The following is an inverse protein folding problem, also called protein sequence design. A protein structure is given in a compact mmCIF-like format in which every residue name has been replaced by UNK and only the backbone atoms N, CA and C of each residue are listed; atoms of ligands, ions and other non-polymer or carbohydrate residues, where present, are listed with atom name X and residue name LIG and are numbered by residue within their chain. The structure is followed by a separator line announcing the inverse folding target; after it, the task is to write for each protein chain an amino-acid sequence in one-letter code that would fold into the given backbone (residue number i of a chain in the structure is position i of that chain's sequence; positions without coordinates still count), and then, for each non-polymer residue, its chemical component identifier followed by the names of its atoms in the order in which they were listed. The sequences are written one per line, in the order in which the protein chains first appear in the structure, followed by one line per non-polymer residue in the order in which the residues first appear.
data_IF_225210231951
#
_entry.id   IF_225210231951
#
_cell.length_a   1.000
_cell.length_b   1.000
_cell.length_c   1.000
_cell.angle_alpha   90.00
_cell.angle_beta   90.00
_cell.angle_gamma   90.00
#
_symmetry.space_group_name_H-M   'P 1'
#
loop_
_entity.id
_entity.type
_entity.pdbx_description
1 polymer ?
#
# COMPACT_ATOMS: atom_id res chain seq x y z
N UNK A 1 6.33 28.53 46.17
CA UNK A 1 6.39 27.16 45.27
C UNK A 1 5.73 27.50 43.71
N UNK A 2 6.46 28.24 42.99
CA UNK A 2 5.87 28.38 41.56
C UNK A 2 7.23 28.51 40.25
N UNK A 3 8.19 27.48 40.71
CA UNK A 3 9.06 27.18 39.83
C UNK A 3 9.20 25.99 38.54
N UNK A 4 8.86 24.72 39.14
CA UNK A 4 8.42 23.85 39.17
C UNK A 4 7.42 23.28 37.87
N UNK A 5 6.35 24.06 37.52
CA UNK A 5 5.16 24.08 36.90
C UNK A 5 5.42 24.47 35.38
N UNK A 6 6.83 25.60 35.14
CA UNK A 6 6.89 25.60 33.63
C UNK A 6 7.61 24.84 33.12
N UNK A 7 8.92 24.13 33.87
CA UNK A 7 9.84 22.98 33.22
C UNK A 7 8.40 21.83 32.77
N UNK A 8 7.45 21.57 33.08
CA UNK A 8 6.80 20.50 33.12
C UNK A 8 6.01 20.36 31.46
N UNK A 9 5.66 21.69 31.53
CA UNK A 9 4.85 22.19 30.67
C UNK A 9 5.60 22.24 29.04
N UNK A 10 6.75 22.86 29.01
CA UNK A 10 7.94 22.76 28.17
C UNK A 10 8.51 21.31 28.08
N UNK A 11 8.50 20.55 28.68
CA UNK A 11 9.26 19.09 28.76
C UNK A 11 7.74 18.26 27.82
N UNK A 12 6.56 18.60 27.63
CA UNK A 12 5.45 17.96 27.33
C UNK A 12 5.53 18.48 26.01
N UNK A 13 5.83 20.13 25.62
CA UNK A 13 5.56 20.47 24.48
C UNK A 13 6.64 20.30 23.44
N UNK A 14 8.28 19.89 24.46
CA UNK A 14 9.38 19.30 23.25
C UNK A 14 9.31 17.99 22.79
N UNK A 15 7.77 16.95 23.61
CA UNK A 15 8.18 15.39 23.46
C UNK A 15 6.89 15.45 22.47
N UNK A 16 6.20 16.70 22.00
CA UNK A 16 5.30 16.88 21.14
C UNK A 16 5.42 17.21 19.81
N UNK A 17 6.65 18.16 19.39
CA UNK A 17 7.60 18.25 18.17
C UNK A 17 8.39 17.26 18.17
N UNK A 18 8.72 16.41 19.05
CA UNK A 18 9.57 15.26 18.18
C UNK A 18 9.03 13.93 18.06
N UNK A 19 7.44 14.10 17.54
CA UNK A 19 6.67 13.40 16.34
C UNK A 19 7.47 13.56 15.32
N UNK A 20 9.17 13.45 14.99
CA UNK A 20 9.90 14.08 14.33
C UNK A 20 9.03 12.88 12.87
N UNK A 21 9.14 14.15 11.83
CA UNK A 21 8.63 14.00 10.63
C UNK A 21 8.65 12.43 10.00
N UNK A 22 7.67 11.30 10.37
CA UNK A 22 8.04 9.93 10.17
C UNK A 22 8.70 9.45 8.19
N UNK A 23 9.81 8.92 8.32
CA UNK A 23 9.61 8.50 6.92
C UNK A 23 8.23 7.97 6.09
N UNK A 24 8.04 8.44 5.48
CA UNK A 24 6.57 8.11 5.14
C UNK A 24 7.10 7.12 4.33
N UNK A 25 7.07 5.81 4.11
CA UNK A 25 7.57 4.41 3.36
C UNK A 25 7.51 4.96 1.68
N UNK A 26 8.04 4.90 0.65
CA UNK A 26 7.27 4.90 -0.62
C UNK A 26 8.20 3.39 -1.06
N UNK A 27 6.82 3.40 -2.09
CA UNK A 27 6.37 2.00 -2.98
C UNK A 27 6.61 2.12 -4.13
N UNK A 28 6.92 1.46 -5.33
CA UNK A 28 6.61 1.33 -6.85
C UNK A 28 5.51 0.77 -7.44
N UNK A 29 4.79 1.18 -7.83
CA UNK A 29 3.47 0.67 -8.70
C UNK A 29 4.29 -0.45 -9.67
N UNK A 30 3.87 -1.55 -9.40
CA UNK A 30 4.46 -2.41 -10.72
C UNK A 30 3.58 -2.01 -11.99
N UNK A 31 2.50 -1.73 -11.92
CA UNK A 31 2.25 -1.36 -13.51
C UNK A 31 2.87 -0.19 -13.85
N UNK A 32 2.40 1.18 -13.49
CA UNK A 32 3.10 2.63 -13.96
C UNK A 32 4.43 2.73 -13.49
N UNK A 33 5.21 2.06 -12.84
CA UNK A 33 6.44 2.15 -12.22
C UNK A 33 6.96 3.14 -11.67
N UNK A 34 6.03 3.95 -11.00
CA UNK A 34 5.90 5.61 -10.34
C UNK A 34 5.95 4.89 -9.20
N UNK A 35 6.49 5.66 -8.24
CA UNK A 35 6.89 5.56 -6.77
C UNK A 35 6.05 6.72 -6.26
N UNK A 36 5.41 5.92 -4.85
CA UNK A 36 4.60 6.86 -4.42
C UNK A 36 4.24 6.46 -2.79
N UNK A 37 4.15 7.17 -1.73
CA UNK A 37 3.32 6.94 -0.78
C UNK A 37 3.08 6.00 -0.31
N UNK A 38 3.26 4.83 0.35
CA UNK A 38 2.50 3.57 1.06
C UNK A 38 1.16 3.93 0.57
N UNK A 39 0.37 4.65 1.61
CA UNK A 39 -0.66 5.26 1.69
C UNK A 39 -1.60 5.20 0.39
N UNK A 40 -0.73 6.23 -0.83
CA UNK A 40 -1.52 6.50 -2.23
C UNK A 40 -1.18 5.06 -3.08
N UNK A 41 -1.25 3.87 -2.78
CA UNK A 41 -1.15 2.41 -3.48
C UNK A 41 -1.78 1.56 -2.45
N UNK A 42 -2.43 0.43 -3.19
CA UNK A 42 -2.86 -0.74 -2.69
C UNK A 42 -2.01 -2.03 -2.69
N UNK A 43 -1.75 -2.57 -1.50
CA UNK A 43 -0.87 -3.77 -1.24
C UNK A 43 -1.97 -5.04 -1.88
N UNK A 44 -1.12 -5.47 -2.98
CA UNK A 44 -1.69 -7.18 -2.83
C UNK A 44 -1.20 -8.04 -1.96
N UNK A 45 -0.52 -9.59 -1.57
CA UNK A 45 -0.07 -10.50 -1.23
C UNK A 45 -0.24 -11.66 -1.20
N UNK A 46 0.36 -12.24 -2.08
CA UNK A 46 0.29 -13.47 -1.55
C UNK A 46 0.72 -14.59 -0.37
N UNK A 47 -0.44 -15.06 0.20
CA UNK A 47 -0.41 -15.30 1.40
C UNK A 47 -0.04 -17.20 1.30
N UNK A 48 0.21 -17.82 2.00
CA UNK A 48 0.45 -19.26 2.29
C UNK A 48 -0.55 -19.82 1.16
N UNK A 49 0.07 -21.14 0.79
CA UNK A 49 -1.32 -21.73 -0.05
C UNK A 49 -1.64 -20.96 -1.76
N UNK A 50 -0.41 -19.79 -2.07
CA UNK A 50 -0.64 -19.38 -3.12
C UNK A 50 -1.85 -18.23 -3.85
N UNK A 51 -2.80 -17.89 -2.92
CA UNK A 51 -3.95 -17.61 -2.94
C UNK A 51 -3.23 -15.52 -2.64
N UNK A 52 -4.25 -14.82 -3.88
CA UNK A 52 -3.48 -13.31 -3.85
C UNK A 52 -4.68 -12.68 -3.67
N UNK A 53 -4.41 -11.83 -2.63
CA UNK A 53 -5.82 -11.04 -2.05
C UNK A 53 -5.03 -9.75 -2.01
N UNK A 54 -6.21 -8.57 -1.88
CA UNK A 54 -6.23 -7.25 -1.46
C UNK A 54 -5.70 -7.21 0.14
N UNK A 55 -4.81 -6.32 0.83
CA UNK A 55 -4.42 -6.24 2.01
C UNK A 55 -4.10 -4.33 1.52
N UNK A 56 -4.79 -3.81 2.07
CA UNK A 56 -5.03 -2.66 2.61
C UNK A 56 -4.31 -1.90 4.11
N UNK A 57 -4.03 -2.93 4.51
CA UNK A 57 -3.52 -2.61 5.79
C UNK A 57 -2.03 -2.82 5.91
N UNK A 58 -1.45 -3.75 4.45
CA UNK A 58 -0.38 -4.28 4.35
C UNK A 58 0.67 -4.26 5.59
N UNK A 59 -0.14 -5.57 5.91
CA UNK A 59 0.26 -6.12 7.20
C UNK A 59 -0.18 -8.02 7.27
N UNK A 60 -0.86 -8.08 6.47
CA UNK A 60 -0.59 -9.80 6.22
C UNK A 60 0.75 -10.61 5.78
N UNK A 61 1.03 -11.49 6.44
CA UNK A 61 2.73 -11.84 5.93
C UNK A 61 2.10 -12.67 4.66
N UNK A 62 3.35 -13.01 3.94
CA UNK A 62 3.99 -12.91 2.36
C UNK A 62 4.12 -12.41 1.42
N UNK A 63 4.23 -12.12 0.15
CA UNK A 63 5.16 -11.61 -0.92
C UNK A 63 4.06 -10.58 -1.34
N UNK A 64 4.75 -9.39 -0.95
CA UNK A 64 3.51 -8.10 -1.62
C UNK A 64 4.21 -7.55 -3.17
N UNK A 65 3.04 -6.88 -3.94
CA UNK A 65 3.18 -6.35 -4.82
C UNK A 65 2.10 -4.68 -4.97
N UNK A 66 2.44 -3.76 -4.70
CA UNK A 66 1.78 -2.67 -4.94
C UNK A 66 1.33 -2.01 -6.25
N UNK A 67 -0.29 -1.38 -6.48
CA UNK A 67 -0.16 -1.39 -7.47
C UNK A 67 -1.25 0.54 -6.74
N UNK A 68 -1.42 1.21 -7.79
CA UNK A 68 -2.00 2.71 -7.57
C UNK A 68 -3.54 2.55 -7.23
N UNK A 69 -4.41 3.25 -6.53
CA UNK A 69 -5.90 3.41 -6.43
C UNK A 69 -6.71 3.94 -7.92
N UNK A 70 -5.87 3.14 -8.81
CA UNK A 70 -6.73 3.84 -9.80
C UNK A 70 -6.43 2.53 -10.81
N UNK A 71 -8.25 2.40 -11.39
CA UNK A 71 -8.67 1.36 -12.07
C UNK A 71 -7.33 1.00 -13.53
N UNK A 72 -6.62 2.33 -14.09
CA UNK A 72 -5.72 2.13 -15.17
C UNK A 72 -4.73 1.43 -15.03
N UNK A 73 -4.54 1.43 -13.35
CA UNK A 73 -3.15 -0.01 -13.07
C UNK A 73 -3.46 -1.07 -13.11
N UNK A 74 -5.49 -1.10 -12.29
CA UNK A 74 -5.02 -2.96 -11.89
C UNK A 74 -5.37 -3.62 -13.01
N UNK A 75 -6.05 -3.02 -14.53
CA UNK A 75 -5.90 -3.07 -15.57
C UNK A 75 -4.59 -3.47 -16.34
N UNK A 76 -3.82 -2.60 -16.47
CA UNK A 76 -2.75 -3.11 -16.61
C UNK A 76 -1.98 -4.07 -15.78
N UNK A 77 -1.65 -3.99 -14.70
CA UNK A 77 -1.40 -4.89 -13.39
C UNK A 77 -1.86 -6.34 -13.64
N UNK A 78 -3.23 -6.65 -13.99
CA UNK A 78 -4.12 -7.87 -14.08
C UNK A 78 -3.57 -8.14 -15.49
N UNK A 79 -3.06 -7.32 -16.89
CA UNK A 79 -2.86 -8.08 -18.05
C UNK A 79 -1.17 -8.99 -17.96
N UNK A 80 -1.59 -10.19 -18.91
CA UNK A 80 -0.67 -10.85 -19.18
C UNK A 80 0.00 -11.21 -17.31
N UNK A 81 1.18 -11.94 -17.16
CA UNK A 81 1.71 -12.48 -15.95
C UNK A 81 2.88 -11.26 -14.60
N UNK A 82 2.53 -10.12 -15.43
CA UNK A 82 3.19 -8.96 -14.38
C UNK A 82 2.81 -9.07 -12.83
N UNK A 83 1.49 -9.07 -12.16
CA UNK A 83 1.21 -9.95 -10.92
C UNK A 83 1.68 -10.90 -10.43
N UNK A 84 1.94 -12.27 -11.37
CA UNK A 84 2.51 -13.52 -11.20
C UNK A 84 4.07 -13.21 -11.15
N UNK A 85 4.56 -12.90 -11.51
CA UNK A 85 6.13 -12.43 -11.58
C UNK A 85 6.32 -11.73 -9.96
N UNK A 86 5.55 -10.40 -9.87
CA UNK A 86 5.37 -9.37 -8.59
C UNK A 86 5.35 -10.16 -7.38
N UNK A 87 4.62 -11.54 -7.68
CA UNK A 87 3.62 -12.11 -6.63
C UNK A 87 4.60 -13.53 -6.55
N UNK A 88 5.45 -14.04 -7.54
CA UNK A 88 6.15 -15.09 -7.76
C UNK A 88 5.02 -16.04 -7.43
N UNK A 89 3.91 -16.57 -7.84
CA UNK A 89 2.91 -17.68 -7.96
C UNK A 89 2.00 -17.20 -9.39
N UNK A 90 1.12 -18.50 -9.53
CA UNK A 90 0.18 -17.96 -10.55
C UNK A 90 -1.33 -17.65 -10.11
N UNK A 91 -1.65 -16.71 -10.74
CA UNK A 91 -3.13 -16.45 -10.46
C UNK A 91 -3.90 -17.49 -10.85
N UNK A 92 -4.74 -18.06 -9.60
CA UNK A 92 -6.03 -18.57 -10.11
C UNK A 92 -7.32 -17.48 -10.98
N UNK A 93 -8.37 -18.65 -11.32
CA UNK A 93 -8.77 -17.75 -11.89
C UNK A 93 -10.23 -16.74 -10.87
N UNK A 94 -10.07 -17.97 -9.60
CA UNK A 94 -11.06 -17.02 -8.64
C UNK A 94 -10.04 -15.83 -7.83
N UNK A 95 -9.00 -15.89 -7.71
CA UNK A 95 -8.30 -14.66 -7.51
C UNK A 95 -8.11 -13.56 -8.27
N UNK A 96 -8.19 -13.95 -9.93
CA UNK A 96 -7.99 -12.70 -11.26
C UNK A 96 -9.34 -12.14 -11.12
N UNK A 97 -10.81 -12.55 -10.44
CA UNK A 97 -11.99 -12.18 -10.68
C UNK A 97 -12.03 -11.78 -9.57
N UNK A 98 -11.52 -12.16 -8.09
CA UNK A 98 -11.62 -11.08 -6.71
C UNK A 98 -11.30 -10.16 -6.94
N UNK A 99 -9.76 -9.88 -7.93
CA UNK A 99 -9.43 -8.78 -7.95
C UNK A 99 -9.81 -7.65 -9.23
N UNK A 100 -10.52 -7.85 -10.09
CA UNK A 100 -10.75 -7.85 -11.39
C UNK A 100 -12.24 -6.65 -10.59
N UNK A 101 -12.98 -7.47 -9.76
CA UNK A 101 -14.00 -7.20 -8.53
C UNK A 101 -13.95 -6.01 -7.87
N UNK A 102 -12.49 -6.14 -7.43
CA UNK A 102 -12.74 -5.24 -6.34
C UNK A 102 -11.67 -3.84 -7.46
N UNK A 103 -11.01 -4.14 -8.83
CA UNK A 103 -11.01 -3.08 -9.04
C UNK A 103 -11.77 -1.74 -9.79
N UNK A 104 -12.96 -2.23 -10.26
CA UNK A 104 -14.36 -1.69 -10.60
C UNK A 104 -14.57 -0.91 -10.25
N UNK A 105 -14.61 -0.53 -8.43
CA UNK A 105 -14.94 0.17 -7.65
C UNK A 105 -13.82 1.33 -7.53
N UNK A 106 -12.70 1.31 -8.03
CA UNK A 106 -11.74 1.72 -8.23
C UNK A 106 -11.91 3.35 -9.48
N UNK A 107 -11.50 4.64 -8.85
CA UNK A 107 -12.06 5.59 -9.24
C UNK A 107 -10.66 5.12 -11.20
N UNK A 108 -11.37 5.39 -12.37
CA UNK A 108 -10.58 5.34 -13.90
C UNK A 108 -9.55 6.88 -13.26
N UNK A 109 -8.35 6.28 -14.11
CA UNK A 109 -7.24 6.62 -13.93
C UNK A 109 -6.97 8.34 -14.90
N UNK A 110 -6.49 9.00 -14.93
CA UNK A 110 -6.40 10.19 -15.86
C UNK A 110 -5.37 9.29 -17.09
N UNK A 111 -5.08 9.00 -18.02
CA UNK A 111 -4.21 8.37 -19.02
C UNK A 111 -2.38 8.61 -18.95
N UNK A 112 -2.15 7.73 -17.94
CA UNK A 112 -0.75 7.32 -18.27
C UNK A 112 0.07 8.01 -19.70
#
# INVERSE_FOLDING_TARGET
MLRARDAKKRKLTLKRMSRKNKHIPQRTCIACRQTRDKENLIRLVCSDGGIVEVDPSAKKPGRGAYLCLQKDCWEIGLKGNRLEHALRTKLSIDNRQALIEYSNNLPGGSRI
#
